data_IF_008260687830
#
_entry.id   IF_008260687830
#
_cell.length_a   1.000
_cell.length_b   1.000
_cell.length_c   1.000
_cell.angle_alpha   90.00
_cell.angle_beta   90.00
_cell.angle_gamma   90.00
#
_symmetry.space_group_name_H-M   'P 1'
#
loop_
_entity.id
_entity.type
_entity.pdbx_description
1 polymer ?
#
# COMPACT_ATOMS: atom_id res chain seq x y z
N UNK A 1 0.76 14.76 26.84
CA UNK A 1 1.91 15.53 25.88
C UNK A 1 1.66 17.29 26.73
N UNK A 2 0.59 17.65 26.37
CA UNK A 2 0.28 19.44 26.58
C UNK A 2 0.79 19.73 27.94
N UNK A 3 0.58 18.88 29.53
CA UNK A 3 1.53 19.01 30.64
C UNK A 3 3.03 18.79 30.06
N UNK A 4 3.64 18.03 29.66
CA UNK A 4 4.49 18.19 29.56
C UNK A 4 5.73 18.97 28.54
N UNK A 5 4.67 19.81 27.93
CA UNK A 5 5.02 20.92 26.89
C UNK A 5 5.42 22.67 27.88
N UNK A 6 4.11 22.22 29.12
CA UNK A 6 4.25 23.41 29.98
C UNK A 6 5.15 23.18 30.41
N UNK A 7 5.83 21.79 30.94
CA UNK A 7 7.38 21.63 31.69
C UNK A 7 8.07 21.97 31.05
N UNK A 8 8.15 21.77 29.60
CA UNK A 8 9.32 21.72 29.21
C UNK A 8 9.77 23.35 28.85
N UNK A 9 8.67 23.95 28.62
CA UNK A 9 8.93 25.30 28.16
C UNK A 9 9.02 26.31 29.44
N UNK A 10 8.40 26.29 30.65
CA UNK A 10 8.88 26.66 32.13
C UNK A 10 10.13 26.41 32.33
N UNK A 11 10.91 25.64 31.98
CA UNK A 11 11.89 25.17 32.79
C UNK A 11 13.26 25.41 31.94
N UNK A 12 12.79 25.31 30.69
CA UNK A 12 13.65 25.60 29.29
C UNK A 12 14.39 24.49 28.90
N UNK A 13 14.14 23.21 29.35
CA UNK A 13 15.13 21.96 29.02
C UNK A 13 14.20 21.18 27.54
N UNK A 14 14.62 20.03 26.90
CA UNK A 14 14.61 20.10 25.83
C UNK A 14 14.39 18.24 26.14
N UNK A 15 14.52 17.87 27.25
CA UNK A 15 14.08 16.40 27.50
C UNK A 15 13.16 16.05 29.18
N UNK A 16 12.07 16.08 29.23
CA UNK A 16 11.39 15.26 30.17
C UNK A 16 11.86 13.98 30.43
N UNK A 17 12.09 13.45 31.61
CA UNK A 17 12.23 12.19 32.57
C UNK A 17 10.71 11.48 32.25
N UNK A 18 10.15 10.53 32.37
CA UNK A 18 8.85 9.80 33.05
C UNK A 18 9.34 9.03 33.81
N UNK A 19 8.81 9.04 35.18
CA UNK A 19 9.02 7.84 36.48
C UNK A 19 7.49 7.42 36.67
N UNK A 20 8.04 6.27 37.15
CA UNK A 20 6.72 5.75 37.47
C UNK A 20 6.14 6.13 39.76
N UNK A 21 5.12 5.85 40.19
CA UNK A 21 5.28 5.90 41.64
C UNK A 21 6.52 5.71 42.21
N UNK A 22 7.34 4.88 41.89
CA UNK A 22 8.49 4.45 42.61
C UNK A 22 9.80 5.12 42.48
N UNK A 23 10.15 5.95 41.41
CA UNK A 23 10.89 6.95 40.86
C UNK A 23 11.77 5.83 39.81
N UNK A 24 10.58 5.43 39.27
CA UNK A 24 11.58 4.32 38.08
C UNK A 24 11.26 5.03 36.68
N UNK A 25 12.55 5.16 36.35
CA UNK A 25 12.49 5.57 34.48
C UNK A 25 11.84 4.29 33.83
N UNK A 26 10.48 5.11 33.11
CA UNK A 26 9.56 4.08 32.61
C UNK A 26 9.09 4.92 31.16
N UNK A 27 9.84 6.25 30.90
CA UNK A 27 10.05 6.60 29.52
C UNK A 27 11.01 8.13 29.41
N UNK A 28 10.52 8.65 28.40
CA UNK A 28 10.93 10.03 27.54
C UNK A 28 10.50 10.84 27.14
N UNK A 29 10.24 11.94 27.14
CA UNK A 29 9.55 12.88 26.25
C UNK A 29 10.75 14.02 25.77
N UNK A 30 10.85 14.39 24.52
CA UNK A 30 11.27 15.57 24.49
C UNK A 30 10.38 16.63 23.80
N UNK A 31 10.96 17.95 23.25
CA UNK A 31 10.39 18.89 22.50
C UNK A 31 10.69 18.22 21.16
N UNK A 32 11.27 17.61 20.52
CA UNK A 32 10.83 17.09 19.24
C UNK A 32 9.57 16.10 18.74
N UNK A 33 9.31 15.01 19.77
CA UNK A 33 8.13 14.59 20.02
C UNK A 33 7.15 15.01 20.13
N UNK A 34 6.82 16.36 20.78
CA UNK A 34 6.02 17.45 20.69
C UNK A 34 5.37 17.90 19.46
N UNK A 35 6.69 18.69 18.79
CA UNK A 35 6.64 19.07 17.86
C UNK A 35 5.92 17.94 16.20
N UNK A 36 7.00 17.13 15.99
CA UNK A 36 6.82 15.99 15.40
C UNK A 36 4.83 15.29 15.38
N UNK A 37 4.76 15.94 16.97
CA UNK A 37 2.96 15.12 17.46
C UNK A 37 2.10 16.25 16.25
N UNK A 38 2.93 17.84 16.52
CA UNK A 38 2.18 19.11 16.09
C UNK A 38 1.82 19.06 14.34
N UNK A 39 3.02 18.85 14.06
CA UNK A 39 3.68 18.96 12.82
C UNK A 39 2.77 17.62 11.93
N UNK A 40 2.93 16.11 12.56
CA UNK A 40 1.94 15.43 11.67
C UNK A 40 0.89 14.65 12.76
N UNK A 41 -0.51 15.73 12.60
CA UNK A 41 -1.25 14.97 13.59
C UNK A 41 -1.94 13.67 13.05
N UNK A 42 -1.92 13.60 11.72
CA UNK A 42 -2.50 12.70 10.92
C UNK A 42 -1.55 11.22 11.02
N UNK A 43 -0.42 11.07 11.61
CA UNK A 43 0.42 10.03 11.39
C UNK A 43 -0.27 8.69 11.94
N UNK A 44 0.02 7.90 12.00
CA UNK A 44 -0.42 6.63 11.79
C UNK A 44 0.33 6.25 13.33
N UNK A 45 -0.29 6.29 14.63
CA UNK A 45 0.14 5.82 15.92
C UNK A 45 -0.62 4.95 16.41
N UNK A 46 -0.07 4.30 17.26
CA UNK A 46 -0.41 3.37 18.41
C UNK A 46 -0.63 4.39 19.71
N UNK A 47 -1.26 3.79 20.96
CA UNK A 47 -1.87 4.23 22.13
C UNK A 47 -0.66 5.14 22.63
N UNK A 48 0.45 4.57 22.50
CA UNK A 48 2.20 4.99 22.89
C UNK A 48 2.42 6.03 22.65
N UNK A 49 1.75 6.56 21.00
CA UNK A 49 2.00 7.78 20.18
C UNK A 49 3.26 7.57 19.65
N UNK A 50 3.67 5.86 19.07
CA UNK A 50 4.64 5.13 18.25
C UNK A 50 3.96 5.03 16.98
N UNK A 51 4.65 5.22 15.96
CA UNK A 51 4.26 4.80 14.37
C UNK A 51 4.26 3.52 14.52
N UNK A 52 2.83 2.91 13.97
CA UNK A 52 2.50 1.19 13.58
C UNK A 52 3.19 1.07 12.78
N UNK A 53 4.01 0.01 12.37
CA UNK A 53 4.40 -0.59 11.33
C UNK A 53 4.26 -2.30 10.98
N UNK A 54 4.40 -2.12 9.51
CA UNK A 54 4.30 -3.73 9.70
C UNK A 54 5.18 -4.43 8.60
N UNK A 55 5.09 -5.49 8.43
CA UNK A 55 6.01 -6.28 7.79
C UNK A 55 5.62 -7.36 6.64
N UNK A 56 6.35 -8.03 5.62
CA UNK A 56 5.86 -8.57 4.26
C UNK A 56 6.15 -10.03 4.72
N UNK A 57 5.64 -10.98 4.90
CA UNK A 57 6.01 -12.43 4.99
C UNK A 57 5.63 -13.02 3.60
N UNK A 58 6.22 -14.15 2.71
CA UNK A 58 5.62 -14.99 1.93
C UNK A 58 4.94 -16.50 2.65
N UNK A 59 5.34 -17.24 2.04
CA UNK A 59 5.14 -18.92 1.86
C UNK A 59 6.10 -19.87 1.94
N UNK A 60 6.98 -19.47 2.88
CA UNK A 60 8.11 -20.44 2.71
C UNK A 60 8.39 -21.58 3.89
N UNK A 61 9.39 -22.44 4.25
CA UNK A 61 9.55 -23.20 5.48
C UNK A 61 9.63 -22.22 6.79
N UNK A 62 10.57 -20.88 6.65
CA UNK A 62 11.06 -20.32 7.79
C UNK A 62 10.07 -19.31 8.30
N UNK A 63 8.56 -18.68 7.50
CA UNK A 63 7.21 -18.30 7.25
C UNK A 63 7.56 -17.92 8.91
N UNK A 64 6.78 -19.14 9.80
CA UNK A 64 6.78 -18.65 11.20
C UNK A 64 7.65 -18.62 12.04
N UNK A 65 8.82 -18.98 11.89
CA UNK A 65 10.21 -18.38 12.59
C UNK A 65 10.05 -16.81 12.06
N UNK A 66 10.16 -16.37 11.02
CA UNK A 66 9.98 -14.80 10.57
C UNK A 66 9.44 -14.09 11.33
N UNK A 67 7.66 -14.54 11.61
CA UNK A 67 6.58 -13.98 12.24
C UNK A 67 7.05 -13.75 13.57
N UNK A 68 7.30 -15.13 14.44
CA UNK A 68 7.52 -15.14 15.39
C UNK A 68 8.37 -14.22 15.76
N UNK A 69 9.84 -14.20 15.18
CA UNK A 69 10.94 -12.33 15.56
C UNK A 69 10.32 -11.60 15.04
N UNK A 70 9.15 -11.37 14.14
CA UNK A 70 8.41 -9.82 13.75
C UNK A 70 7.81 -9.51 14.91
N UNK A 71 6.92 -10.54 15.25
CA UNK A 71 6.00 -10.16 17.16
C UNK A 71 6.91 -9.61 18.15
N UNK A 72 7.83 -10.83 18.62
CA UNK A 72 8.85 -10.13 19.31
C UNK A 72 9.25 -8.78 19.09
N UNK A 73 9.38 -8.41 17.58
CA UNK A 73 9.75 -6.78 17.54
C UNK A 73 8.67 -5.85 17.63
N UNK A 74 7.52 -6.32 18.25
CA UNK A 74 6.46 -5.39 18.26
C UNK A 74 6.03 -4.84 16.94
N UNK A 75 6.02 -5.64 16.07
CA UNK A 75 5.25 -5.30 14.38
C UNK A 75 3.38 -5.28 15.18
N UNK A 76 2.97 -4.12 14.50
CA UNK A 76 1.44 -4.27 14.46
C UNK A 76 0.79 -5.11 13.26
N UNK A 77 1.47 -5.16 12.21
CA UNK A 77 0.30 -5.96 10.98
C UNK A 77 1.73 -6.85 10.39
N UNK A 78 0.89 -8.00 10.23
CA UNK A 78 1.62 -8.71 9.03
C UNK A 78 0.90 -8.63 8.09
N UNK A 79 1.59 -8.37 6.60
CA UNK A 79 0.78 -8.90 4.80
C UNK A 79 1.49 -10.56 4.58
N UNK A 80 1.36 -10.85 4.15
CA UNK A 80 0.85 -12.35 3.89
C UNK A 80 0.94 -11.62 2.32
N UNK A 81 2.01 -11.84 1.91
CA UNK A 81 2.20 -11.16 0.38
C UNK A 81 2.61 -11.96 -0.78
N UNK A 82 1.70 -12.37 -1.49
CA UNK A 82 1.86 -13.63 -2.80
C UNK A 82 1.48 -13.47 -4.20
N UNK A 83 1.96 -13.32 -5.15
CA UNK A 83 1.28 -13.68 -6.10
C UNK A 83 0.10 -13.80 -6.43
N UNK A 84 -0.54 -15.07 -6.01
CA UNK A 84 -1.99 -15.66 -5.80
C UNK A 84 -2.56 -16.05 -4.14
N UNK A 85 -3.06 -15.46 -4.01
CA UNK A 85 -3.79 -15.42 -2.50
C UNK A 85 -4.50 -16.54 -2.14
N UNK A 86 -5.38 -16.62 -3.35
CA UNK A 86 -5.88 -17.64 -3.24
C UNK A 86 -5.92 -19.35 -3.51
N UNK A 87 -4.92 -19.80 -2.98
CA UNK A 87 -4.03 -20.90 -2.73
C UNK A 87 -3.65 -21.86 -0.86
N UNK A 88 -3.92 -22.96 -1.31
CA UNK A 88 -4.07 -23.77 -0.38
C UNK A 88 -2.86 -23.04 0.76
N UNK A 89 -1.91 -23.41 0.62
CA UNK A 89 -0.66 -22.40 0.75
C UNK A 89 -0.55 -21.72 1.97
N UNK A 90 -1.10 -19.91 0.87
CA UNK A 90 -1.69 -19.16 1.75
C UNK A 90 -2.69 -19.33 3.02
N UNK A 91 -3.88 -20.22 2.73
CA UNK A 91 -4.83 -20.15 3.46
C UNK A 91 -4.53 -20.70 4.73
N UNK A 92 -3.28 -22.19 4.66
CA UNK A 92 -3.30 -22.62 5.72
C UNK A 92 -2.14 -21.82 6.13
N UNK A 93 -1.16 -21.31 5.77
CA UNK A 93 -0.23 -20.14 6.60
C UNK A 93 -1.02 -19.14 7.46
N UNK A 94 -1.92 -18.21 6.97
CA UNK A 94 -3.19 -17.83 7.25
C UNK A 94 -3.74 -18.17 8.72
N UNK A 95 -4.20 -19.55 8.46
CA UNK A 95 -5.09 -19.77 9.96
C UNK A 95 -3.98 -19.74 10.61
N UNK A 96 -2.96 -20.83 10.61
CA UNK A 96 -1.10 -21.34 11.52
C UNK A 96 -1.22 -19.52 12.14
N UNK A 97 -0.94 -19.05 11.45
CA UNK A 97 -0.54 -17.45 11.93
C UNK A 97 -1.49 -16.71 12.87
N UNK A 98 -2.66 -16.83 12.44
CA UNK A 98 -4.35 -16.57 13.30
C UNK A 98 -3.92 -17.13 14.57
N UNK A 99 -4.05 -18.95 14.44
CA UNK A 99 -3.99 -19.83 15.80
C UNK A 99 -2.68 -19.21 16.78
N UNK A 100 -2.12 -19.35 16.19
CA UNK A 100 -0.61 -18.93 16.99
C UNK A 100 -0.66 -16.97 17.90
N UNK A 101 -1.03 -16.46 16.44
CA UNK A 101 -1.27 -15.08 17.06
C UNK A 101 -2.34 -14.00 16.75
N UNK A 102 -3.72 -14.75 17.92
CA UNK A 102 -5.01 -14.36 17.27
C UNK A 102 -4.96 -12.54 17.31
N UNK A 103 -4.13 -12.08 18.26
CA UNK A 103 -4.57 -10.45 18.06
C UNK A 103 -3.99 -9.70 17.03
N UNK A 104 -2.94 -10.67 16.20
CA UNK A 104 -1.96 -9.98 15.17
C UNK A 104 -3.03 -9.49 14.35
N UNK A 105 -2.94 -8.01 13.40
CA UNK A 105 -3.07 -8.60 12.45
C UNK A 105 -2.72 -8.40 11.04
N UNK A 106 -3.48 -9.06 10.59
CA UNK A 106 -3.13 -9.92 9.22
C UNK A 106 -3.76 -9.59 7.96
N UNK A 107 -2.95 -9.24 6.96
CA UNK A 107 -3.35 -9.16 5.27
C UNK A 107 -2.69 -9.90 4.86
N UNK A 108 -3.53 -10.72 4.08
CA UNK A 108 -3.52 -11.12 2.76
C UNK A 108 -4.20 -10.96 1.45
N UNK A 109 -2.87 -11.80 0.59
CA UNK A 109 -3.31 -11.31 -0.85
C UNK A 109 -2.15 -11.93 -1.69
N UNK A 110 -1.83 -11.46 -2.98
CA UNK A 110 -3.28 -10.95 -3.39
C UNK A 110 -4.46 -11.77 -4.49
N UNK A 111 -5.07 -11.14 -4.33
CA UNK A 111 -6.45 -11.95 -5.27
C UNK A 111 -6.98 -10.77 -5.89
N UNK A 112 -8.34 -11.58 -6.84
CA UNK A 112 -8.82 -10.71 -7.73
C UNK A 112 -10.67 -11.23 -7.64
N UNK A 113 -11.42 -11.86 -6.98
CA UNK A 113 -12.19 -12.67 -7.03
C UNK A 113 -13.28 -12.42 -5.50
N UNK A 114 -14.45 -12.25 -5.72
CA UNK A 114 -15.14 -12.18 -4.67
C UNK A 114 -15.02 -14.10 -3.78
N UNK A 115 -15.15 -14.93 -4.35
CA UNK A 115 -14.72 -16.20 -4.02
C UNK A 115 -13.48 -16.14 -2.86
N UNK A 116 -12.66 -15.42 -3.64
CA UNK A 116 -11.23 -15.11 -2.91
C UNK A 116 -11.49 -14.78 -1.64
N UNK A 117 -11.85 -13.31 -1.71
CA UNK A 117 -11.90 -12.80 -0.76
C UNK A 117 -12.70 -13.20 0.73
N UNK A 118 -13.71 -13.96 0.59
CA UNK A 118 -14.48 -14.92 0.97
C UNK A 118 -13.28 -15.92 1.97
N UNK A 119 -12.98 -16.63 0.96
CA UNK A 119 -12.12 -17.45 2.00
C UNK A 119 -11.03 -16.80 2.79
N UNK A 120 -10.52 -15.99 2.41
CA UNK A 120 -9.38 -15.33 2.86
C UNK A 120 -10.19 -15.11 4.50
N UNK A 121 -11.30 -13.98 4.09
CA UNK A 121 -11.62 -13.58 5.50
C UNK A 121 -12.53 -14.72 6.57
N UNK A 122 -13.07 -15.62 6.08
CA UNK A 122 -13.44 -17.11 6.63
C UNK A 122 -11.95 -17.83 7.44
N UNK A 123 -11.10 -17.34 6.61
CA UNK A 123 -9.73 -17.75 7.23
C UNK A 123 -9.05 -17.18 8.07
N UNK A 124 -9.75 -16.23 8.50
CA UNK A 124 -9.30 -14.88 9.74
C UNK A 124 -8.40 -14.11 9.15
N UNK A 125 -8.72 -13.69 7.69
CA UNK A 125 -7.87 -12.44 7.48
C UNK A 125 -8.45 -10.76 7.81
N UNK A 126 -7.61 -10.51 8.66
CA UNK A 126 -7.98 -8.75 8.86
C UNK A 126 -8.05 -8.08 7.70
N UNK A 127 -7.49 -7.65 6.93
CA UNK A 127 -7.97 -7.22 5.64
C UNK A 127 -7.33 -8.42 4.20
N UNK A 128 -8.35 -8.16 3.02
CA UNK A 128 -7.79 -8.48 1.95
C UNK A 128 -6.97 -7.23 1.01
N UNK A 129 -6.09 -7.90 0.12
CA UNK A 129 -5.13 -6.72 -0.94
C UNK A 129 -5.68 -7.54 -1.78
N UNK A 130 -6.07 -6.76 -3.12
CA UNK A 130 -6.76 -6.83 -4.33
C UNK A 130 -5.97 -6.03 -5.51
N UNK A 131 -5.58 -7.18 -6.31
CA UNK A 131 -4.73 -6.63 -7.54
C UNK A 131 -3.88 -8.04 -8.16
N UNK A 132 -3.96 -8.51 -9.27
CA UNK A 132 -3.49 -9.55 -10.00
C UNK A 132 -3.05 -8.89 -11.39
N UNK A 133 -2.04 -8.63 -11.89
CA UNK A 133 -1.39 -8.02 -12.43
C UNK A 133 -1.61 -6.53 -13.17
N UNK A 134 -2.30 -5.57 -12.48
CA UNK A 134 -2.85 -4.46 -12.83
C UNK A 134 -1.52 -3.46 -12.63
N UNK A 135 -0.20 -3.86 -12.09
CA UNK A 135 0.99 -2.88 -11.70
C UNK A 135 1.34 -2.91 -13.45
N UNK A 136 2.33 -1.48 -13.61
CA UNK A 136 2.20 -0.88 -14.78
C UNK A 136 3.64 -1.73 -14.92
N UNK A 137 4.53 -2.36 -14.58
CA UNK A 137 5.90 -3.05 -14.25
C UNK A 137 5.19 -4.80 -14.22
N UNK A 138 4.04 -4.77 -14.38
CA UNK A 138 3.69 -6.39 -14.16
C UNK A 138 3.40 -7.10 -15.65
N UNK A 139 3.92 -8.27 -15.95
CA UNK A 139 3.65 -8.99 -17.11
C UNK A 139 2.52 -10.07 -16.76
N UNK A 140 2.54 -10.31 -15.97
CA UNK A 140 1.83 -11.55 -15.14
C UNK A 140 0.35 -11.59 -16.83
N UNK A 141 -0.35 -10.73 -17.01
CA UNK A 141 -1.26 -11.29 -17.99
C UNK A 141 -1.01 -11.22 -19.47
N UNK A 142 0.33 -11.12 -19.84
CA UNK A 142 0.93 -11.24 -20.82
C UNK A 142 1.38 -12.64 -20.68
N UNK A 143 2.68 -12.87 -19.60
CA UNK A 143 3.43 -14.19 -19.69
C UNK A 143 2.59 -15.46 -19.17
N UNK A 144 1.56 -15.53 -17.96
CA UNK A 144 0.96 -16.29 -17.87
C UNK A 144 -0.36 -16.38 -17.94
N UNK A 145 -1.23 -15.09 -18.75
CA UNK A 145 -2.62 -14.63 -19.07
C UNK A 145 -3.20 -15.05 -17.73
N UNK A 146 -3.09 -14.69 -16.78
CA UNK A 146 -3.70 -14.55 -15.81
C UNK A 146 -3.74 -12.81 -15.38
N UNK A 147 -5.20 -12.51 -14.83
CA UNK A 147 -5.45 -11.49 -14.15
C UNK A 147 -6.78 -10.78 -14.52
N UNK A 148 -7.27 -9.78 -13.40
CA UNK A 148 -8.72 -9.04 -13.96
C UNK A 148 -8.41 -7.77 -13.85
N UNK A 149 -9.52 -6.84 -14.65
CA UNK A 149 -9.72 -5.23 -14.52
C UNK A 149 -9.72 -5.05 -12.88
N UNK A 150 -8.79 -3.75 -12.57
CA UNK A 150 -8.50 -3.60 -11.31
C UNK A 150 -9.91 -3.33 -10.60
N UNK A 151 -10.68 -2.41 -11.37
CA UNK A 151 -11.96 -1.92 -10.68
C UNK A 151 -12.55 -2.85 -10.49
N UNK A 152 -13.22 -3.82 -11.42
CA UNK A 152 -14.08 -4.77 -11.18
C UNK A 152 -13.58 -5.95 -9.83
N UNK A 153 -12.16 -6.18 -9.97
CA UNK A 153 -11.53 -7.26 -8.93
C UNK A 153 -11.97 -6.15 -7.36
N UNK A 154 -11.38 -5.00 -7.35
CA UNK A 154 -11.83 -4.50 -6.33
C UNK A 154 -13.54 -4.58 -5.83
N UNK A 155 -14.53 -4.12 -6.90
CA UNK A 155 -16.22 -4.03 -6.71
C UNK A 155 -16.24 -5.43 -6.39
N UNK A 156 -15.67 -6.64 -6.92
CA UNK A 156 -16.61 -7.92 -6.78
C UNK A 156 -15.86 -8.24 -5.18
N UNK A 157 -14.50 -8.52 -5.22
CA UNK A 157 -14.15 -8.49 -3.48
C UNK A 157 -15.09 -7.80 -2.43
N UNK A 158 -15.16 -6.52 -2.10
CA UNK A 158 -15.61 -5.56 -1.39
C UNK A 158 -17.21 -5.90 -1.76
N UNK A 159 -17.76 -6.16 -2.77
CA UNK A 159 -19.03 -7.26 -2.23
C UNK A 159 -19.29 -7.73 -1.74
N UNK A 160 -18.47 -9.11 -1.91
CA UNK A 160 -18.23 -10.39 -0.91
C UNK A 160 -18.56 -10.28 0.00
N UNK A 161 -17.29 -9.22 0.46
CA UNK A 161 -17.17 -8.81 2.01
C UNK A 161 -18.10 -7.94 2.37
N UNK A 162 -19.29 -7.53 2.04
CA UNK A 162 -20.01 -6.57 2.85
C UNK A 162 -20.58 -7.29 4.08
N UNK A 163 -20.79 -6.56 4.87
CA UNK A 163 -21.40 -7.22 6.34
C UNK A 163 -20.55 -8.20 7.12
N UNK A 164 -18.91 -8.40 6.92
CA UNK A 164 -17.81 -8.73 7.48
C UNK A 164 -17.24 -8.01 8.61
N UNK A 165 -16.66 -6.44 8.01
CA UNK A 165 -15.89 -5.89 8.96
C UNK A 165 -14.53 -6.30 8.32
N UNK A 166 -14.18 -7.02 6.82
CA UNK A 166 -13.00 -6.79 6.43
C UNK A 166 -12.92 -5.86 5.28
N UNK A 167 -11.76 -5.26 5.54
CA UNK A 167 -11.39 -4.58 4.81
C UNK A 167 -10.52 -4.44 3.09
N UNK A 168 -11.24 -3.63 2.54
CA UNK A 168 -10.26 -4.33 1.01
C UNK A 168 -9.12 -2.98 0.91
N UNK A 169 -7.75 -3.83 0.54
CA UNK A 169 -6.91 -2.64 0.06
C UNK A 169 -6.79 -3.00 -1.93
N UNK A 170 -6.92 -1.48 -2.11
CA UNK A 170 -6.83 -1.65 -3.74
C UNK A 170 -5.34 -1.67 -4.15
N UNK A 171 -4.87 -3.31 -4.39
CA UNK A 171 -3.25 -2.50 -4.95
C UNK A 171 -2.91 -3.10 -6.39
N UNK A 172 -2.58 -1.50 -6.63
CA UNK A 172 -1.86 -1.37 -8.17
C UNK A 172 -3.14 -1.14 -9.39
N UNK A 173 -2.69 -0.47 -10.42
CA UNK A 173 -3.45 -0.31 -11.28
C UNK A 173 -3.88 1.46 -11.18
N UNK A 174 -3.67 1.56 -10.08
CA UNK A 174 -3.80 3.50 -9.98
C UNK A 174 -2.61 4.05 -10.53
N UNK A 175 -3.49 4.46 -11.83
CA UNK A 175 -2.70 5.85 -12.34
C UNK A 175 -2.69 7.53 -12.27
N UNK A 176 -3.77 7.50 -12.07
CA UNK A 176 -3.93 9.26 -11.89
C UNK A 176 -4.69 9.59 -10.39
N UNK A 177 -4.86 10.97 -9.88
CA UNK A 177 -5.28 10.89 -8.66
C UNK A 177 -6.94 10.69 -8.71
N UNK A 178 -7.38 10.69 -10.05
CA UNK A 178 -8.82 10.22 -9.66
C UNK A 178 -9.30 8.54 -9.83
N UNK A 179 -8.54 8.02 -9.95
CA UNK A 179 -8.58 6.23 -10.13
C UNK A 179 -8.15 5.82 -8.24
N UNK A 180 -7.81 6.75 -7.60
CA UNK A 180 -7.71 6.57 -6.15
C UNK A 180 -9.38 6.68 -5.66
N UNK A 181 -10.24 7.40 -6.18
CA UNK A 181 -11.80 7.88 -5.77
C UNK A 181 -12.35 6.84 -5.89
N UNK A 182 -11.98 6.49 -7.49
CA UNK A 182 -12.96 4.82 -7.86
C UNK A 182 -12.60 3.99 -7.22
N UNK A 183 -11.20 3.69 -6.98
CA UNK A 183 -11.33 2.28 -6.00
C UNK A 183 -12.07 2.19 -5.01
N UNK A 184 -11.98 3.49 -4.12
CA UNK A 184 -12.61 4.01 -2.86
C UNK A 184 -14.58 4.15 -3.28
N UNK A 185 -14.65 4.38 -4.18
CA UNK A 185 -16.11 4.27 -4.52
C UNK A 185 -15.98 2.51 -5.16
N UNK A 186 -15.81 2.51 -5.68
CA UNK A 186 -15.86 0.44 -5.65
C UNK A 186 -15.90 -0.27 -4.44
N UNK A 187 -15.64 0.25 -3.36
CA UNK A 187 -15.46 -0.64 -2.00
C UNK A 187 -14.47 -0.60 -1.32
N UNK A 188 -13.24 -0.29 -1.67
CA UNK A 188 -11.76 -0.13 -1.44
C UNK A 188 -12.04 1.01 -0.19
N UNK A 189 -11.15 0.36 1.01
CA UNK A 189 -10.79 1.19 2.21
C UNK A 189 -9.50 1.64 2.13
N UNK A 190 -9.03 1.70 1.51
CA UNK A 190 -6.94 2.06 1.01
C UNK A 190 -6.98 1.79 -0.07
N UNK A 191 -5.70 2.52 -0.66
CA UNK A 191 -5.12 2.15 -1.74
C UNK A 191 -3.53 1.41 -1.14
N UNK A 192 -2.93 1.15 -2.65
CA UNK A 192 -1.34 0.91 -2.82
C UNK A 192 -1.14 1.01 -4.02
N UNK A 193 -0.37 1.58 -3.93
CA UNK A 193 0.50 2.21 -5.66
C UNK A 193 2.22 2.17 -5.80
N UNK A 194 2.53 1.38 -6.46
CA UNK A 194 3.89 1.24 -6.99
C UNK A 194 4.33 2.55 -7.82
N UNK A 195 4.09 2.85 -9.13
CA UNK A 195 4.51 3.66 -9.79
C UNK A 195 4.38 5.22 -9.79
N UNK A 196 3.13 5.52 -8.75
CA UNK A 196 2.74 6.78 -8.26
C UNK A 196 3.66 7.30 -7.56
N UNK A 197 4.55 6.21 -6.17
CA UNK A 197 5.24 6.82 -5.70
C UNK A 197 6.68 6.23 -6.15
N UNK A 198 6.76 5.76 -7.01
CA UNK A 198 8.27 5.41 -7.74
C UNK A 198 9.67 6.17 -7.92
N UNK A 199 8.71 7.43 -8.52
CA UNK A 199 9.47 8.72 -8.82
C UNK A 199 9.71 9.56 -8.25
N UNK A 200 9.35 9.26 -6.48
CA UNK A 200 9.32 10.32 -5.24
C UNK A 200 11.13 10.44 -4.85
N UNK A 201 11.26 11.52 -4.31
CA UNK A 201 12.96 11.36 -3.90
C UNK A 201 13.11 10.37 -2.96
N UNK A 202 12.70 9.99 -2.19
CA UNK A 202 12.46 9.16 -1.07
C UNK A 202 12.53 7.56 -1.32
N UNK A 203 11.86 7.32 -3.40
CA UNK A 203 12.01 5.96 -3.50
C UNK A 203 13.52 5.45 -3.68
N UNK A 204 13.67 4.34 -3.20
CA UNK A 204 14.98 4.06 -3.22
C UNK A 204 15.54 3.41 -4.77
N UNK A 205 14.87 3.36 -6.10
CA UNK A 205 15.41 3.70 -7.45
C UNK A 205 16.53 4.20 -7.40
N UNK A 206 17.60 3.95 -8.38
CA UNK A 206 18.16 5.28 -8.55
C UNK A 206 18.15 6.45 -9.35
N UNK A 207 18.64 7.43 -9.24
CA UNK A 207 18.46 8.53 -10.04
C UNK A 207 19.06 8.64 -11.39
N UNK A 208 18.19 8.39 -12.60
CA UNK A 208 18.74 8.50 -13.54
C UNK A 208 19.24 9.64 -14.38
N UNK A 209 19.57 10.09 -15.01
CA UNK A 209 19.93 11.36 -15.95
C UNK A 209 20.00 10.99 -17.53
N UNK A 210 18.68 11.06 -18.14
CA UNK A 210 18.03 10.60 -19.30
C UNK A 210 17.64 11.93 -20.54
N UNK A 211 18.42 11.81 -21.32
CA UNK A 211 17.81 13.43 -22.10
C UNK A 211 17.91 14.75 -21.35
N UNK A 212 18.97 14.90 -20.52
CA UNK A 212 18.36 16.08 -19.67
C UNK A 212 17.76 16.14 -18.83
N UNK A 213 16.85 15.24 -18.94
CA UNK A 213 15.63 14.86 -17.41
C UNK A 213 15.95 14.12 -16.47
N UNK A 214 15.59 14.13 -15.27
CA UNK A 214 15.51 12.88 -14.42
C UNK A 214 15.06 12.43 -13.99
N UNK A 215 14.87 10.50 -13.76
CA UNK A 215 14.27 9.81 -13.78
C UNK A 215 14.22 8.90 -12.48
N UNK A 216 14.05 8.27 -11.97
CA UNK A 216 14.06 6.54 -10.82
C UNK A 216 13.59 5.64 -11.79
N UNK A 217 15.19 4.32 -11.63
CA UNK A 217 14.86 3.45 -11.19
C UNK A 217 13.78 2.66 -11.45
N UNK A 218 12.78 1.70 -11.44
CA UNK A 218 11.79 1.55 -11.02
C UNK A 218 11.49 -0.15 -11.51
N UNK A 219 11.39 -1.21 -10.43
CA UNK A 219 11.35 -2.95 -11.02
C UNK A 219 10.15 -3.33 -10.22
N UNK A 220 9.84 -4.22 -11.30
CA UNK A 220 8.80 -5.46 -10.61
C UNK A 220 9.00 -6.16 -10.08
N UNK A 221 8.33 -6.71 -8.53
CA UNK A 221 8.76 -7.65 -7.18
C UNK A 221 9.04 -9.07 -8.67
N UNK A 222 8.65 -9.25 -9.33
CA UNK A 222 8.48 -10.55 -10.46
C UNK A 222 9.83 -10.41 -11.94
N UNK A 223 10.71 -8.99 -11.30
CA UNK A 223 11.56 -8.61 -12.65
C UNK A 223 12.81 -9.57 -12.27
N UNK A 224 13.78 -10.15 -12.84
CA UNK A 224 14.77 -11.08 -12.63
C UNK A 224 15.39 -10.42 -11.64
N UNK A 225 16.14 -9.01 -11.79
CA UNK A 225 16.57 -8.51 -10.71
C UNK A 225 16.13 -8.74 -9.12
N UNK A 226 14.94 -8.16 -9.60
CA UNK A 226 14.09 -8.79 -7.72
C UNK A 226 14.43 -9.59 -7.35
N UNK A 227 13.71 -10.96 -8.55
CA UNK A 227 14.38 -12.36 -7.69
C UNK A 227 15.40 -12.99 -7.22
N UNK A 228 16.25 -12.31 -8.16
CA UNK A 228 17.98 -12.49 -7.34
C UNK A 228 18.02 -11.72 -6.16
N UNK A 229 17.10 -10.94 -5.58
CA UNK A 229 16.97 -10.28 -4.65
C UNK A 229 15.98 -10.73 -3.36
N UNK A 230 15.58 -11.72 -3.67
CA UNK A 230 15.16 -12.58 -2.61
C UNK A 230 13.51 -12.72 -3.18
N UNK A 231 12.76 -12.09 -4.30
CA UNK A 231 11.36 -12.18 -4.33
C UNK A 231 10.91 -13.29 -4.88
N UNK A 232 11.49 -14.38 -5.19
CA UNK A 232 11.55 -15.70 -5.88
C UNK A 232 10.13 -16.06 -5.68
N UNK A 233 9.76 -16.46 -4.13
CA UNK A 233 9.10 -16.95 -2.95
C UNK A 233 7.60 -16.50 -3.61
N UNK A 234 7.34 -15.00 -3.48
CA UNK A 234 6.27 -14.78 -3.68
C UNK A 234 5.82 -14.93 -5.22
N UNK A 235 6.52 -15.51 -6.71
CA UNK A 235 5.99 -16.48 -7.86
C UNK A 235 5.94 -18.00 -7.47
N UNK A 236 5.85 -18.39 -6.24
CA UNK A 236 6.49 -20.14 -6.35
C UNK A 236 7.53 -20.75 -6.83
N UNK A 237 8.80 -19.59 -7.02
CA UNK A 237 9.91 -19.96 -7.58
C UNK A 237 11.32 -19.90 -6.75
N UNK A 238 11.31 -20.31 -5.29
CA UNK A 238 11.91 -20.30 -4.40
C UNK A 238 12.58 -21.26 -4.52
N UNK A 239 12.33 -22.88 -5.10
CA UNK A 239 12.78 -24.03 -5.28
C UNK A 239 13.90 -23.66 -6.26
N UNK A 240 13.98 -22.78 -7.21
CA UNK A 240 14.81 -22.82 -8.39
C UNK A 240 15.92 -21.92 -8.25
N UNK A 241 17.50 -22.39 -8.26
CA UNK A 241 18.33 -21.55 -7.94
C UNK A 241 19.25 -21.68 -9.50
N UNK A 242 19.06 -21.75 -10.59
CA UNK A 242 19.27 -20.94 -11.94
C UNK A 242 18.69 -20.32 -12.07
N UNK A 243 19.20 -19.21 -12.19
CA UNK A 243 18.97 -17.88 -12.87
C UNK A 243 17.86 -17.62 -14.25
N UNK A 244 18.89 -18.60 -15.28
CA UNK A 244 18.17 -18.68 -16.54
C UNK A 244 16.88 -19.49 -16.63
N UNK A 245 16.22 -20.45 -15.53
CA UNK A 245 15.03 -21.36 -15.90
C UNK A 245 13.83 -20.47 -15.21
N UNK A 246 14.12 -19.04 -14.02
CA UNK A 246 13.14 -18.66 -13.39
C UNK A 246 12.45 -17.69 -14.65
N UNK A 247 11.29 -17.81 -14.80
CA UNK A 247 9.96 -17.38 -15.73
C UNK A 247 9.97 -15.80 -15.15
N UNK A 248 10.06 -14.78 -15.52
CA UNK A 248 9.68 -13.15 -14.76
C UNK A 248 8.46 -12.82 -15.29
N UNK A 249 7.51 -11.92 -14.25
CA UNK A 249 6.31 -11.79 -14.44
C UNK A 249 6.18 -10.31 -14.28
N UNK A 250 7.58 -9.38 -14.42
CA UNK A 250 7.91 -8.02 -14.09
C UNK A 250 8.97 -7.17 -15.25
N UNK A 251 9.12 -5.95 -15.47
CA UNK A 251 9.83 -5.58 -15.84
C UNK A 251 10.89 -4.66 -15.23
N UNK A 252 12.11 -4.16 -15.44
CA UNK A 252 12.74 -3.15 -14.98
C UNK A 252 12.48 -1.63 -16.30
N UNK A 253 12.06 -0.55 -15.53
CA UNK A 253 11.92 0.56 -16.29
C UNK A 253 12.35 1.92 -15.48
N UNK A 254 12.44 2.65 -16.09
CA UNK A 254 12.46 4.07 -15.35
C UNK A 254 11.07 4.89 -15.28
N UNK A 255 10.81 5.70 -14.27
CA UNK A 255 9.58 7.14 -14.15
C UNK A 255 10.44 8.14 -13.92
N UNK A 256 9.22 9.18 -14.37
CA UNK A 256 9.87 10.76 -14.79
C UNK A 256 10.17 10.89 -12.62
N UNK A 257 10.99 11.98 -12.24
CA UNK A 257 11.04 11.97 -11.07
C UNK A 257 9.92 13.23 -10.77
N UNK A 258 9.33 12.88 -9.35
CA UNK A 258 8.18 13.50 -9.45
C UNK A 258 8.67 14.72 -8.21
N UNK A 259 9.84 14.86 -7.72
CA UNK A 259 10.05 15.58 -5.75
C UNK A 259 9.88 14.93 -4.76
N UNK A 260 9.71 15.51 -3.74
CA UNK A 260 9.13 15.34 -2.83
C UNK A 260 8.10 14.03 -2.66
N UNK A 261 8.03 12.79 -1.40
CA UNK A 261 6.73 12.00 -1.37
C UNK A 261 5.64 13.00 -0.74
N UNK A 262 6.04 14.19 0.11
CA UNK A 262 5.29 15.25 0.24
C UNK A 262 4.27 15.77 -0.42
N UNK A 263 4.90 16.27 -1.23
CA UNK A 263 4.48 17.33 -2.74
C UNK A 263 3.60 16.40 -2.98
N UNK A 264 3.72 15.09 -3.47
CA UNK A 264 2.99 14.24 -4.86
C UNK A 264 1.82 13.33 -3.64
N UNK A 265 1.93 13.32 -2.23
CA UNK A 265 0.50 12.45 -1.86
C UNK A 265 -0.22 13.76 -1.67
N UNK A 266 0.16 15.17 -1.31
CA UNK A 266 -0.79 16.60 -1.39
C UNK A 266 -1.28 16.49 -2.80
N UNK A 267 -1.19 16.46 -3.95
CA UNK A 267 -1.79 16.39 -4.90
C UNK A 267 -2.86 15.08 -5.12
N UNK A 268 -2.31 14.42 -4.96
CA UNK A 268 -3.28 12.80 -4.70
C UNK A 268 -4.60 13.67 -3.51
N UNK A 269 -4.32 13.64 -2.31
CA UNK A 269 -5.22 13.79 -1.35
C UNK A 269 -6.33 14.73 -1.94
N UNK A 270 -5.44 15.92 -2.58
CA UNK A 270 -6.53 16.95 -3.15
C UNK A 270 -7.02 16.62 -4.03
N UNK A 271 -6.64 15.67 -5.09
CA UNK A 271 -7.82 14.91 -5.70
C UNK A 271 -8.85 14.06 -5.60
N UNK A 272 -8.27 13.54 -4.28
CA UNK A 272 -9.54 12.96 -3.88
C UNK A 272 -10.25 13.50 -3.02
N UNK A 273 -10.36 14.55 -2.17
CA UNK A 273 -11.20 15.70 -1.56
C UNK A 273 -11.71 16.58 -2.79
N UNK A 274 -11.47 16.60 -3.99
CA UNK A 274 -12.50 17.13 -5.26
C UNK A 274 -13.10 15.99 -5.46
N UNK A 275 -12.75 14.80 -5.80
CA UNK A 275 -13.96 14.05 -6.19
C UNK A 275 -14.71 13.45 -4.97
N UNK A 276 -14.75 13.52 -3.38
CA UNK A 276 -15.63 13.30 -2.32
C UNK A 276 -16.28 15.23 -2.52
N UNK A 277 -16.05 16.23 -2.97
CA UNK A 277 -16.31 17.14 -2.81
C UNK A 277 -17.93 17.33 -3.92
N UNK A 278 -17.11 16.83 -5.21
CA UNK A 278 -18.27 16.68 -6.46
C UNK A 278 -19.13 15.51 -6.49
N UNK A 279 -18.82 14.53 -5.47
CA UNK A 279 -19.88 13.12 -4.82
C UNK A 279 -20.81 13.85 -4.06
N UNK A 280 -20.81 14.56 -3.32
CA UNK A 280 -20.75 15.18 -1.71
C UNK A 280 -20.82 14.13 -0.86
N UNK A 281 -19.42 13.54 -0.51
CA UNK A 281 -19.32 12.77 0.49
C UNK A 281 -18.52 13.13 1.34
N UNK A 282 -19.19 13.54 2.50
CA UNK A 282 -18.03 13.62 3.93
C UNK A 282 -17.32 13.35 4.45
N UNK A 283 -16.84 11.67 4.09
CA UNK A 283 -15.79 10.71 4.40
C UNK A 283 -15.89 9.91 3.48
N UNK A 284 -14.55 8.93 3.67
CA UNK A 284 -14.20 7.88 2.62
C UNK A 284 -15.45 7.01 2.81
N UNK A 285 -16.42 6.83 3.51
CA UNK A 285 -17.22 5.62 3.67
C UNK A 285 -18.21 5.75 2.71
N UNK A 286 -18.63 7.62 2.69
CA UNK A 286 -19.89 8.14 2.26
C UNK A 286 -19.36 7.82 0.67
N UNK A 287 -18.25 8.28 0.07
CA UNK A 287 -17.80 7.85 -1.32
C UNK A 287 -18.10 6.75 -2.12
N UNK A 288 -18.23 5.48 -0.73
CA UNK A 288 -18.23 4.25 -1.04
C UNK A 288 -19.77 4.00 -1.96
N UNK A 289 -20.53 5.03 -1.69
CA UNK A 289 -21.88 4.96 -2.19
C UNK A 289 -22.15 5.91 -3.57
N UNK A 290 -20.62 6.50 -4.24
CA UNK A 290 -21.05 7.18 -5.49
C UNK A 290 -21.18 5.87 -6.61
N UNK A 291 -22.02 6.50 -8.01
CA UNK A 291 -21.90 5.74 -8.85
C UNK A 291 -21.27 5.66 -10.24
N UNK A 292 -21.40 4.82 -10.50
CA UNK A 292 -20.79 4.54 -11.94
C UNK A 292 -21.21 4.56 -12.90
N UNK A 293 -20.63 5.01 -14.08
CA UNK A 293 -21.49 4.68 -15.72
C UNK A 293 -20.15 3.95 -16.29
N UNK A 294 -20.68 2.90 -17.03
CA UNK A 294 -19.99 2.34 -18.19
C UNK A 294 -19.98 3.15 -19.11
N UNK A 295 -18.45 3.58 -19.57
CA UNK A 295 -17.53 4.05 -20.94
C UNK A 295 -17.06 3.55 -21.43
N UNK A 296 -16.67 3.98 -23.05
CA UNK A 296 -15.94 3.32 -24.39
C UNK A 296 -14.89 3.71 -23.91
N UNK A 297 -13.81 3.40 -25.04
CA UNK A 297 -12.30 3.84 -25.16
C UNK A 297 -12.59 5.34 -26.03
N UNK A 298 -13.94 5.81 -26.56
CA UNK A 298 -13.83 7.30 -27.10
C UNK A 298 -14.34 8.12 -25.75
N UNK A 299 -15.21 7.68 -24.56
CA UNK A 299 -15.50 7.94 -23.45
C UNK A 299 -13.74 8.11 -22.42
N UNK A 300 -13.17 7.12 -22.59
CA UNK A 300 -11.69 7.41 -21.96
C UNK A 300 -11.15 8.63 -22.58
N UNK A 301 -11.15 8.51 -24.01
CA UNK A 301 -10.52 10.10 -24.56
C UNK A 301 -11.11 10.73 -24.30
N UNK A 302 -12.32 11.18 -24.30
CA UNK A 302 -13.11 12.51 -23.97
C UNK A 302 -12.69 13.02 -22.82
N UNK A 303 -12.10 12.01 -21.52
CA UNK A 303 -11.67 12.13 -20.05
C UNK A 303 -10.58 13.17 -19.86
N UNK A 304 -9.97 12.67 -21.32
CA UNK A 304 -8.82 13.17 -20.90
C UNK A 304 -8.46 14.90 -21.88
N UNK A 305 -7.50 15.80 -21.59
CA UNK A 305 -7.18 16.94 -22.73
C UNK A 305 -7.55 16.74 -23.96
N UNK A 306 -8.09 17.10 -24.70
CA UNK A 306 -8.40 16.85 -26.16
C UNK A 306 -8.52 17.83 -26.92
N UNK A 307 -8.04 18.24 -28.86
CA UNK A 307 -8.28 18.61 -29.53
C UNK A 307 -7.15 20.39 -29.36
N UNK A 308 -6.24 20.11 -28.32
CA UNK A 308 -5.50 20.95 -27.31
C UNK A 308 -3.94 20.11 -27.55
N UNK A 309 -3.20 21.42 -27.78
CA UNK A 309 -1.32 21.17 -27.64
C UNK A 309 -1.15 21.74 -26.07
N UNK A 310 -0.71 20.76 -25.29
CA UNK A 310 -0.21 21.25 -23.92
C UNK A 310 1.27 21.67 -23.73
N UNK A 311 0.94 22.83 -23.69
CA UNK A 311 1.85 23.88 -23.77
C UNK A 311 2.58 23.82 -22.41
N UNK A 312 2.10 23.60 -21.26
CA UNK A 312 2.56 23.26 -19.75
C UNK A 312 1.67 22.33 -18.93
N UNK A 313 2.38 21.39 -18.68
CA UNK A 313 2.21 20.64 -17.77
C UNK A 313 1.61 20.70 -16.57
N UNK A 314 0.53 20.11 -15.64
CA UNK A 314 -0.18 20.44 -14.42
C UNK A 314 0.47 19.40 -13.24
N UNK A 315 0.89 19.95 -12.67
CA UNK A 315 1.94 19.07 -11.11
C UNK A 315 0.99 18.07 -11.33
N UNK A 316 -0.14 16.98 -11.14
CA UNK A 316 -0.83 16.31 -11.29
C UNK A 316 -1.31 15.65 -12.78
N UNK A 317 -1.01 15.89 -13.70
CA UNK A 317 -1.11 15.61 -14.88
C UNK A 317 -0.16 15.64 -15.99
N UNK A 318 0.28 14.34 -16.63
CA UNK A 318 1.33 14.38 -17.36
C UNK A 318 0.92 13.71 -18.83
N UNK A 319 0.95 13.52 -20.21
CA UNK A 319 0.90 12.69 -21.03
C UNK A 319 1.71 11.67 -20.83
#
# INVERSE_FOLDING_TARGET
LLQAEVILQDYKIEKLPIVDAKGILVGLITFKDIQKFKNFPKACKDEQGRLRVGAAVGVTADTMERVAALVKAGVDVIAIDTAHGHSKGVINQLKEVKAKYPNLQVIAGNIATGAAAKALADAGADAVKVGIGPGSICTTRIIAGVGVPQLYAVYECAKALKGTGVPVIADGGIKHTGDIAKAIAAGASTIMAGSLFAGVEESPGETIIYEGRKFKSYRGMGSIEAMEQGSKDRYFQDVEDDIKKLVPEGIVGRVPFKGSLAEVTYQFIGGLKASMGYCGAATIDKLQEAQFVRITASGIRESHPHDIAITKEAPNYSR
#
